data_IF_186418387854
#
_entry.id   IF_186418387854
#
_cell.length_a   1.000
_cell.length_b   1.000
_cell.length_c   1.000
_cell.angle_alpha   90.00
_cell.angle_beta   90.00
_cell.angle_gamma   90.00
#
_symmetry.space_group_name_H-M   'P 1'
#
loop_
_entity.id
_entity.type
_entity.pdbx_description
1 polymer ?
#
# COMPACT_ATOMS: atom_id res chain seq x y z
N UNK A 1 -14.43 -10.67 1.54
CA UNK A 1 -14.47 -9.08 1.58
C UNK A 1 -15.26 -9.13 3.03
N UNK A 2 -14.76 -8.63 4.32
CA UNK A 2 -15.15 -8.11 5.22
C UNK A 2 -16.76 -7.62 5.24
N UNK A 3 -17.33 -8.11 6.35
CA UNK A 3 -18.70 -7.27 6.42
C UNK A 3 -18.89 -5.62 6.29
N UNK A 4 -18.29 -5.65 6.79
CA UNK A 4 -18.01 -3.85 7.00
C UNK A 4 -18.10 -3.28 5.47
N UNK A 5 -17.22 -4.03 4.83
CA UNK A 5 -17.02 -3.43 2.95
C UNK A 5 -18.18 -3.27 2.58
N UNK A 6 -19.27 -4.30 2.64
CA UNK A 6 -20.53 -4.15 1.91
C UNK A 6 -21.64 -2.86 2.26
N UNK A 7 -21.13 -2.33 3.81
CA UNK A 7 -21.88 -1.13 3.95
C UNK A 7 -21.46 0.10 3.28
N UNK A 8 -20.29 0.01 2.59
CA UNK A 8 -19.70 1.51 2.14
C UNK A 8 -20.37 1.65 1.43
N UNK A 9 -20.57 2.67 0.83
CA UNK A 9 -21.39 3.98 -0.11
C UNK A 9 -20.33 4.05 -1.24
N UNK A 10 -18.90 3.92 -0.98
CA UNK A 10 -17.48 3.98 -1.87
C UNK A 10 -16.78 3.01 -1.62
N UNK A 11 -16.87 1.60 -2.11
CA UNK A 11 -16.05 0.56 -1.88
C UNK A 11 -14.39 0.52 -2.45
N UNK A 12 -14.46 1.70 -3.64
CA UNK A 12 -12.96 1.74 -3.94
C UNK A 12 -11.66 2.51 -2.89
N UNK A 13 -12.27 3.02 -2.18
CA UNK A 13 -11.46 3.40 -1.00
C UNK A 13 -11.27 2.16 -0.08
N UNK A 14 -11.88 1.49 0.14
CA UNK A 14 -11.81 0.28 0.84
C UNK A 14 -11.00 -0.38 0.92
N UNK A 15 -11.21 -0.86 -0.66
CA UNK A 15 -10.42 -1.86 -1.68
C UNK A 15 -8.64 -1.85 -0.76
N UNK A 16 -8.02 -0.40 -1.25
CA UNK A 16 -6.33 -0.17 -0.69
C UNK A 16 -5.89 -0.73 0.95
N UNK A 17 -7.59 -0.09 1.81
CA UNK A 17 -7.47 -0.85 3.12
C UNK A 17 -7.90 -2.08 3.24
N UNK A 18 -8.82 -2.73 2.67
CA UNK A 18 -8.52 -4.43 2.49
C UNK A 18 -7.85 -4.67 2.35
N UNK A 19 -7.13 -4.62 1.46
CA UNK A 19 -6.11 -5.14 1.23
C UNK A 19 -4.80 -5.07 1.73
N UNK A 20 -4.37 -4.13 2.78
CA UNK A 20 -3.68 -3.74 3.11
C UNK A 20 -3.77 -4.75 4.66
N UNK A 21 -5.27 -4.93 5.12
CA UNK A 21 -5.37 -5.48 6.24
C UNK A 21 -5.44 -7.27 5.92
N UNK A 22 -6.18 -7.54 4.69
CA UNK A 22 -5.72 -9.15 4.46
C UNK A 22 -4.47 -9.33 4.72
N UNK A 23 -3.47 -8.68 3.48
CA UNK A 23 -1.96 -8.73 3.93
C UNK A 23 -1.67 -8.98 5.15
N UNK A 24 -1.49 -7.62 6.11
CA UNK A 24 -1.23 -7.82 7.19
C UNK A 24 -1.95 -8.64 8.58
N UNK A 25 -2.92 -9.10 7.97
CA UNK A 25 -3.23 -10.59 8.87
C UNK A 25 -2.92 -11.75 8.18
N UNK A 26 -2.73 -12.01 7.35
CA UNK A 26 -1.90 -13.01 7.09
C UNK A 26 -0.27 -13.03 7.37
N UNK A 27 0.32 -11.82 7.70
CA UNK A 27 1.67 -11.66 8.39
C UNK A 27 1.67 -11.76 10.06
N UNK A 28 0.34 -11.85 10.30
CA UNK A 28 0.13 -11.49 11.97
C UNK A 28 0.18 -13.59 12.00
N UNK A 29 -0.81 -14.04 11.31
CA UNK A 29 -0.92 -15.51 11.21
C UNK A 29 0.64 -16.00 11.24
N UNK A 30 1.31 -15.62 9.90
CA UNK A 30 2.81 -16.55 10.02
C UNK A 30 3.56 -16.12 10.91
N UNK A 31 3.39 -14.64 11.37
CA UNK A 31 4.41 -14.51 12.73
C UNK A 31 3.79 -15.31 13.71
N UNK A 32 2.37 -15.78 14.32
CA UNK A 32 2.01 -15.88 15.19
C UNK A 32 1.93 -15.04 16.71
N UNK A 33 2.81 -13.86 16.15
CA UNK A 33 2.84 -12.60 17.46
C UNK A 33 2.45 -11.64 17.32
N UNK A 34 2.07 -10.52 17.90
CA UNK A 34 1.86 -9.40 17.41
C UNK A 34 2.80 -8.60 16.95
N UNK A 35 2.73 -7.88 15.75
CA UNK A 35 3.78 -7.08 14.52
C UNK A 35 4.10 -5.83 14.76
N UNK A 36 5.82 -5.52 14.92
CA UNK A 36 6.43 -3.53 14.85
C UNK A 36 5.99 -3.93 13.55
N UNK A 37 4.45 -2.66 13.19
CA UNK A 37 4.58 -2.27 11.84
C UNK A 37 4.85 -0.65 11.57
N UNK A 38 5.42 -0.41 10.32
CA UNK A 38 5.88 1.25 10.37
C UNK A 38 4.50 1.42 9.00
N UNK A 39 3.61 2.44 9.27
CA UNK A 39 2.87 2.65 8.27
C UNK A 39 3.43 4.29 7.60
N UNK A 40 3.64 4.46 6.18
CA UNK A 40 4.51 5.27 5.75
C UNK A 40 3.33 6.20 4.82
N UNK A 41 3.00 7.30 4.66
CA UNK A 41 2.38 7.74 4.14
C UNK A 41 1.01 7.58 4.76
N UNK A 42 0.62 8.07 6.03
CA UNK A 42 -0.39 7.89 6.95
C UNK A 42 -1.49 8.87 6.82
N UNK A 43 -0.71 10.21 5.82
CA UNK A 43 -1.96 10.93 5.98
C UNK A 43 -3.04 11.13 7.27
N UNK A 44 -4.17 11.20 7.04
CA UNK A 44 -5.05 10.94 8.37
C UNK A 44 -5.28 9.84 9.35
N UNK A 45 -4.04 8.52 8.97
CA UNK A 45 -4.45 7.43 9.66
C UNK A 45 -5.66 6.63 9.07
N UNK A 46 -6.41 6.38 7.86
CA UNK A 46 -7.46 5.62 7.49
C UNK A 46 -7.15 4.02 7.73
N UNK A 47 -6.25 3.53 7.02
CA UNK A 47 -5.26 2.68 7.46
C UNK A 47 -6.00 1.96 9.09
N UNK A 48 -5.03 2.50 9.73
CA UNK A 48 -5.00 1.73 10.91
C UNK A 48 -6.62 2.28 11.67
N UNK A 49 -7.50 2.99 11.26
CA UNK A 49 -8.78 2.67 11.55
C UNK A 49 -9.08 2.21 11.12
N UNK A 50 -8.91 1.85 9.90
CA UNK A 50 -10.00 0.30 8.56
C UNK A 50 -9.59 -1.02 9.49
N UNK A 51 -7.94 -0.63 9.74
CA UNK A 51 -7.40 -2.53 10.60
C UNK A 51 -8.42 -2.51 12.29
N UNK A 52 -8.77 -1.34 13.02
CA UNK A 52 -9.36 -1.56 14.12
C UNK A 52 -10.88 -1.85 14.09
N UNK A 53 -11.68 -1.34 12.88
CA UNK A 53 -12.54 -1.76 12.33
C UNK A 53 -12.95 -2.95 11.55
N UNK A 54 -12.07 -3.82 11.41
CA UNK A 54 -12.12 -5.10 10.66
C UNK A 54 -12.26 -5.87 11.46
N UNK A 55 -12.95 -7.18 11.12
CA UNK A 55 -12.52 -8.12 12.18
C UNK A 55 -11.39 -8.63 12.44
N UNK A 56 -11.49 -9.30 14.28
CA UNK A 56 -10.35 -9.88 14.69
C UNK A 56 -8.84 -10.12 13.90
N UNK A 57 -7.75 -10.33 13.98
CA UNK A 57 -6.93 -10.98 13.07
C UNK A 57 -5.53 -10.28 12.65
N UNK A 58 -5.56 -9.09 12.99
CA UNK A 58 -4.29 -8.24 13.23
C UNK A 58 -4.22 -7.89 14.42
N UNK A 59 -2.53 -7.74 14.81
CA UNK A 59 -2.44 -7.87 16.35
C UNK A 59 -0.96 -7.03 15.86
N UNK A 60 -0.79 -5.85 17.07
CA UNK A 60 0.85 -5.08 16.69
C UNK A 60 1.07 -4.83 18.47
N UNK A 61 2.79 -4.70 18.26
CA UNK A 61 3.20 -4.40 19.48
C UNK A 61 3.96 -2.83 19.80
N UNK A 62 3.77 -2.66 18.28
CA UNK A 62 4.21 -1.37 18.21
C UNK A 62 3.35 -0.79 16.39
N UNK A 63 2.69 0.54 16.31
CA UNK A 63 2.42 0.64 14.82
C UNK A 63 2.74 2.20 15.12
N UNK A 64 4.08 2.61 14.15
CA UNK A 64 4.87 4.01 13.89
C UNK A 64 4.06 4.41 12.34
N UNK A 65 3.50 5.70 12.45
CA UNK A 65 3.15 6.59 12.01
C UNK A 65 4.55 7.42 10.96
N UNK A 66 4.51 7.36 9.35
CA UNK A 66 5.75 7.33 8.67
C UNK A 66 5.09 8.54 7.82
N UNK A 67 5.25 9.93 7.84
CA UNK A 67 4.91 11.25 6.68
C UNK A 67 5.58 12.28 6.96
N UNK A 68 5.70 13.12 5.21
CA UNK A 68 5.97 14.13 5.18
C UNK A 68 5.79 15.54 6.24
N UNK A 69 4.46 15.18 6.29
CA UNK A 69 3.46 16.37 7.13
C UNK A 69 2.60 15.43 7.94
N UNK A 70 3.24 15.60 9.51
CA UNK A 70 1.95 15.32 10.78
C UNK A 70 1.17 15.38 11.15
N UNK A 71 0.02 15.09 10.76
CA UNK A 71 -1.21 15.65 11.83
C UNK A 71 -1.42 14.98 12.92
N UNK A 72 -0.51 15.25 13.53
CA UNK A 72 -0.51 14.50 14.92
C UNK A 72 -2.05 14.25 15.22
N UNK A 73 -2.70 15.62 16.02
CA UNK A 73 -3.30 15.73 16.36
C UNK A 73 -4.98 14.62 15.83
N UNK A 74 -4.90 14.53 14.29
CA UNK A 74 -6.10 13.68 14.04
C UNK A 74 -5.11 12.02 13.73
N UNK A 75 -4.02 11.98 13.96
CA UNK A 75 -3.25 10.27 14.14
C UNK A 75 -3.85 9.86 15.43
N UNK A 76 -3.29 11.36 16.50
CA UNK A 76 -3.86 10.58 18.13
C UNK A 76 -4.76 10.05 17.87
N UNK A 77 -5.99 10.64 17.39
CA UNK A 77 -7.55 10.29 17.43
C UNK A 77 -7.88 8.80 16.87
N UNK A 78 -7.20 8.86 15.84
CA UNK A 78 -7.22 7.02 15.00
C UNK A 78 -6.17 6.31 15.95
N UNK A 79 -5.56 6.44 16.85
CA UNK A 79 -4.91 5.86 17.67
C UNK A 79 -3.26 5.80 17.40
N UNK A 80 -2.69 6.58 16.78
CA UNK A 80 -1.45 6.14 16.58
C UNK A 80 -0.74 6.93 17.57
N UNK A 81 0.27 6.16 18.50
CA UNK A 81 1.28 6.42 19.27
C UNK A 81 2.89 6.99 19.38
N UNK A 82 3.30 6.69 18.22
CA UNK A 82 4.91 6.86 17.60
C UNK A 82 4.47 7.71 16.26
N UNK A 83 5.01 8.10 16.17
CA UNK A 83 5.26 9.15 15.38
C UNK A 83 6.98 9.77 14.44
N UNK A 84 6.85 9.11 13.31
CA UNK A 84 8.26 10.12 13.05
C UNK A 84 7.97 10.93 11.34
N UNK A 85 8.16 11.97 11.23
CA UNK A 85 7.93 12.70 10.76
C UNK A 85 9.46 12.90 9.32
N UNK A 86 9.53 12.59 8.46
CA UNK A 86 10.32 12.63 7.47
C UNK A 86 9.93 12.51 5.89
N UNK A 87 10.92 13.15 4.94
CA UNK A 87 10.83 13.21 3.76
C UNK A 87 11.84 11.58 3.15
N UNK A 88 10.39 10.63 2.23
CA UNK A 88 10.88 9.96 2.11
C UNK A 88 12.54 10.30 1.15
N UNK A 89 11.87 11.07 0.58
CA UNK A 89 13.13 11.15 -0.56
C UNK A 89 14.78 12.00 -0.16
N UNK A 90 14.35 12.29 0.93
CA UNK A 90 16.00 12.74 1.89
C UNK A 90 17.05 11.64 1.62
N UNK A 91 18.44 12.22 0.80
CA UNK A 91 19.31 11.16 1.01
C UNK A 91 19.76 10.77 2.13
N UNK A 92 19.20 11.13 3.41
CA UNK A 92 19.85 10.44 4.43
C UNK A 92 18.22 9.64 5.09
N UNK A 93 17.08 9.71 4.63
CA UNK A 93 16.07 8.71 5.12
C UNK A 93 16.58 7.20 5.32
N UNK A 94 15.95 6.94 6.68
CA UNK A 94 16.14 5.74 7.17
C UNK A 94 15.29 5.51 8.23
N UNK A 95 14.29 4.45 8.21
CA UNK A 95 13.37 4.01 8.88
C UNK A 95 13.69 4.15 10.96
N UNK A 96 13.19 5.03 11.46
CA UNK A 96 13.63 5.05 12.93
C UNK A 96 14.33 3.80 13.96
N UNK A 97 13.42 2.86 13.52
CA UNK A 97 13.59 0.97 13.70
C UNK A 97 13.69 0.36 12.91
N UNK A 98 14.18 -0.87 13.53
CA UNK A 98 13.67 -2.14 12.36
C UNK A 98 12.04 -2.78 12.70
N UNK A 99 11.36 -2.97 11.73
CA UNK A 99 9.89 -3.30 12.24
C UNK A 99 9.75 -5.01 11.02
N UNK A 100 8.61 -5.48 11.39
CA UNK A 100 8.59 -6.46 10.84
C UNK A 100 7.93 -6.50 9.64
N UNK A 101 7.21 -5.29 9.58
CA UNK A 101 6.15 -4.93 8.54
C UNK A 101 6.26 -3.42 7.98
N UNK A 102 6.32 -3.10 6.72
CA UNK A 102 5.88 -1.99 6.57
C UNK A 102 4.47 -1.37 5.85
N UNK A 103 3.96 -0.66 5.51
CA UNK A 103 2.27 -0.56 4.96
C UNK A 103 2.47 1.02 4.08
N UNK A 104 2.57 0.86 3.18
CA UNK A 104 2.92 2.38 1.86
C UNK A 104 1.80 2.03 0.93
N UNK A 105 0.41 2.44 1.24
CA UNK A 105 -0.60 2.66 0.13
C UNK A 105 -0.70 3.48 -0.05
N UNK A 106 -0.56 4.02 -1.89
CA UNK A 106 -0.33 5.50 -2.68
C UNK A 106 0.20 6.02 -2.42
N UNK A 107 1.50 5.96 -1.87
CA UNK A 107 2.83 6.49 -1.53
C UNK A 107 3.98 6.69 -3.12
N UNK A 108 4.32 5.63 -3.83
CA UNK A 108 5.62 5.37 -4.20
C UNK A 108 5.14 6.11 -6.00
N UNK A 109 3.80 6.19 -5.95
CA UNK A 109 3.41 7.16 -7.20
C UNK A 109 3.79 8.14 -7.36
N UNK A 110 3.89 8.91 -6.16
CA UNK A 110 4.07 10.20 -5.57
C UNK A 110 5.77 10.73 -5.60
N UNK A 111 6.58 9.91 -5.70
CA UNK A 111 7.93 9.56 -5.88
C UNK A 111 8.62 9.88 -7.02
N UNK A 112 9.72 10.54 -7.32
CA UNK A 112 10.70 10.82 -8.58
C UNK A 112 11.72 9.58 -8.65
N UNK A 113 12.09 8.61 -6.75
CA UNK A 113 12.87 8.02 -7.09
C UNK A 113 12.06 6.64 -6.40
N UNK A 114 11.02 6.09 -6.76
CA UNK A 114 10.57 5.33 -5.83
C UNK A 114 10.89 3.59 -5.53
N UNK A 115 12.30 3.54 -6.72
CA UNK A 115 12.94 2.63 -6.60
C UNK A 115 13.83 2.54 -5.21
N UNK A 116 14.69 4.22 -4.92
CA UNK A 116 15.72 4.15 -4.69
C UNK A 116 15.22 4.18 -2.54
N UNK A 117 13.67 4.77 -2.83
CA UNK A 117 12.48 4.77 -1.73
C UNK A 117 12.37 3.21 -0.92
N UNK A 118 12.23 2.86 -2.07
CA UNK A 118 11.74 1.52 -1.53
C UNK A 118 12.84 0.25 -0.73
N UNK A 119 14.00 0.73 -1.44
CA UNK A 119 15.35 0.27 -1.04
C UNK A 119 15.32 0.69 0.41
N UNK A 120 15.77 1.95 0.83
CA UNK A 120 15.58 2.33 1.70
C UNK A 120 14.53 2.11 3.14
N UNK A 121 13.45 1.97 2.80
CA UNK A 121 12.62 0.85 3.35
C UNK A 121 12.51 -0.44 3.88
N UNK A 122 13.00 -0.77 2.63
CA UNK A 122 13.49 -2.51 2.87
C UNK A 122 14.35 -2.52 3.96
N UNK A 123 15.72 -1.78 3.95
CA UNK A 123 17.13 -1.63 4.88
C UNK A 123 16.09 -1.58 6.46
N UNK A 124 15.41 -1.09 6.48
CA UNK A 124 14.42 -1.10 8.09
C UNK A 124 13.41 -1.89 8.21
N UNK A 125 13.36 -2.75 7.44
CA UNK A 125 12.74 -4.43 7.61
C UNK A 125 13.43 -5.56 8.19
N UNK A 126 13.04 -6.21 9.08
CA UNK A 126 13.43 -7.54 10.10
C UNK A 126 13.96 -8.37 8.93
N UNK A 127 15.17 -8.95 8.92
CA UNK A 127 14.74 -10.70 8.00
C UNK A 127 13.68 -11.33 8.37
N UNK A 128 13.12 -11.91 6.88
CA UNK A 128 12.17 -12.30 6.87
C UNK A 128 10.69 -11.69 7.07
N UNK A 129 10.62 -9.98 7.36
CA UNK A 129 9.66 -9.31 7.55
C UNK A 129 9.13 -8.77 5.90
N UNK A 130 8.24 -7.96 6.13
CA UNK A 130 7.89 -7.85 4.84
C UNK A 130 7.01 -6.54 4.77
N UNK A 131 7.19 -6.00 3.15
CA UNK A 131 6.49 -4.64 2.47
C UNK A 131 4.81 -5.17 1.67
N UNK A 132 4.48 -4.16 2.57
CA UNK A 132 2.85 -4.24 1.70
C UNK A 132 2.66 -3.17 1.34
N UNK A 133 2.26 -3.04 0.34
CA UNK A 133 1.89 -1.63 -1.53
C UNK A 133 1.16 -1.79 -1.78
N UNK A 134 0.50 -0.63 -2.61
CA UNK A 134 -1.03 -0.55 -3.68
C UNK A 134 -0.64 0.65 -4.35
N UNK A 135 -0.81 0.94 -5.58
CA UNK A 135 -0.72 1.93 -6.52
C UNK A 135 -1.39 1.75 -7.65
N UNK A 136 -1.62 2.89 -8.35
CA UNK A 136 -2.37 2.80 -9.68
C UNK A 136 -1.27 2.25 -10.41
N UNK A 137 -1.77 1.33 -11.67
CA UNK A 137 -0.97 0.50 -12.49
C UNK A 137 -1.92 0.56 -13.83
N UNK A 138 -1.04 0.69 -14.60
CA UNK A 138 -1.05 0.71 -16.47
C UNK A 138 -0.47 -0.68 -16.73
N UNK A 139 -0.87 -0.88 -18.05
CA UNK A 139 0.32 -2.00 -19.07
C UNK A 139 1.18 -1.37 -19.37
N UNK A 140 2.13 -3.00 -19.34
CA UNK A 140 3.24 -2.51 -19.18
C UNK A 140 4.02 -1.73 -20.48
N UNK A 141 3.49 -1.60 -21.83
CA UNK A 141 3.65 -0.98 -22.66
C UNK A 141 3.38 0.14 -22.77
N UNK A 142 2.86 0.53 -21.77
CA UNK A 142 1.86 2.05 -21.59
C UNK A 142 2.55 2.84 -20.54
N UNK A 143 3.09 1.99 -19.80
CA UNK A 143 4.25 2.83 -18.46
C UNK A 143 5.01 4.23 -19.08
N UNK A 144 5.82 3.71 -19.70
CA UNK A 144 7.07 4.83 -20.06
C UNK A 144 5.94 6.34 -20.89
N UNK A 145 5.00 5.82 -21.77
CA UNK A 145 4.25 6.94 -22.21
C UNK A 145 3.61 7.89 -21.54
N UNK A 146 3.14 7.31 -20.41
CA UNK A 146 2.39 7.63 -19.35
C UNK A 146 3.00 8.49 -18.69
N UNK A 147 4.61 7.92 -18.09
CA UNK A 147 5.20 8.04 -16.90
C UNK A 147 6.01 9.85 -17.50
N UNK A 148 6.28 9.77 -19.00
CA UNK A 148 6.51 11.27 -19.02
C UNK A 148 5.53 12.33 -19.47
N UNK A 149 4.05 11.68 -19.46
CA UNK A 149 3.10 12.55 -19.35
C UNK A 149 2.94 12.86 -17.92
N UNK A 150 2.87 12.14 -16.88
CA UNK A 150 2.58 12.22 -15.96
C UNK A 150 3.63 13.65 -14.74
N UNK A 151 4.82 13.10 -15.29
CA UNK A 151 5.87 13.74 -14.97
C UNK A 151 5.96 15.39 -15.78
N UNK A 152 5.87 15.74 -16.79
CA UNK A 152 5.40 17.02 -17.70
C UNK A 152 4.16 17.74 -17.05
N UNK A 153 3.33 17.04 -16.31
CA UNK A 153 1.54 17.41 -15.89
C UNK A 153 1.71 17.49 -14.28
N UNK A 154 2.55 17.04 -13.35
CA UNK A 154 2.62 16.80 -12.11
C UNK A 154 2.69 18.23 -11.56
N UNK A 155 1.39 18.37 -10.65
CA UNK A 155 1.13 19.63 -9.92
C UNK A 155 1.68 19.05 -8.81
N UNK A 156 1.78 19.96 -7.66
CA UNK A 156 2.13 19.54 -6.14
C UNK A 156 1.35 18.51 -5.75
N UNK A 157 1.49 17.65 -5.15
CA UNK A 157 1.40 16.43 -4.84
C UNK A 157 0.97 15.22 -6.03
N UNK A 158 1.21 15.94 -7.29
CA UNK A 158 0.41 15.02 -8.43
C UNK A 158 1.30 13.45 -8.28
N UNK A 159 0.43 12.85 -9.24
CA UNK A 159 1.59 11.50 -9.68
C UNK A 159 2.64 11.54 -10.69
N UNK A 160 3.97 11.25 -10.27
CA UNK A 160 5.16 11.25 -10.77
C UNK A 160 5.66 10.12 -11.40
N UNK A 161 5.11 9.15 -11.04
CA UNK A 161 5.87 7.85 -11.43
C UNK A 161 4.62 6.87 -11.28
N UNK A 162 5.26 6.07 -12.86
CA UNK A 162 3.81 4.91 -13.35
C UNK A 162 4.18 3.67 -13.06
N UNK A 163 3.32 3.00 -12.90
CA UNK A 163 3.53 1.20 -12.20
C UNK A 163 3.21 0.35 -13.37
N UNK A 164 3.51 -0.55 -13.64
CA UNK A 164 3.27 -1.86 -14.12
C UNK A 164 4.17 -3.39 -13.41
N UNK A 165 2.67 -4.12 -13.08
CA UNK A 165 3.55 -5.51 -12.90
C UNK A 165 4.85 -5.82 -13.15
N UNK A 166 5.21 -5.37 -13.95
CA UNK A 166 6.71 -6.11 -14.13
C UNK A 166 7.89 -5.08 -14.09
N UNK A 167 7.11 -3.64 -13.74
CA UNK A 167 8.15 -2.82 -12.82
C UNK A 167 8.09 -3.00 -11.23
N UNK A 168 7.03 -3.76 -10.54
CA UNK A 168 6.99 -4.07 -9.30
C UNK A 168 7.60 -5.17 -8.56
N UNK A 169 7.95 -5.85 -9.82
CA UNK A 169 8.78 -7.22 -9.54
C UNK A 169 10.29 -6.84 -10.02
N UNK A 170 10.65 -5.77 -10.19
CA UNK A 170 11.68 -5.49 -10.94
C UNK A 170 12.03 -4.71 -9.61
N UNK A 171 11.76 -3.65 -8.97
CA UNK A 171 12.11 -3.12 -7.70
C UNK A 171 12.13 -3.86 -6.47
N UNK A 172 11.29 -5.29 -6.32
CA UNK A 172 11.08 -5.79 -5.22
C UNK A 172 12.90 -6.99 -5.60
N UNK A 173 12.89 -7.22 -6.70
CA UNK A 173 14.44 -7.92 -7.08
C UNK A 173 15.81 -6.59 -7.08
N UNK A 174 15.64 -5.82 -7.31
CA UNK A 174 17.12 -4.48 -7.05
C UNK A 174 16.52 -4.38 -5.27
N UNK A 175 15.50 -4.20 -4.90
CA UNK A 175 15.61 -3.99 -3.34
C UNK A 175 15.77 -5.32 -2.36
N UNK A 176 16.31 -6.32 -3.01
CA UNK A 176 16.93 -7.31 -2.26
C UNK A 176 15.40 -7.93 -1.89
N UNK A 177 14.24 -8.13 -2.12
CA UNK A 177 13.08 -8.56 -2.10
C UNK A 177 12.78 -9.46 -3.15
N UNK A 178 11.60 -10.77 -2.48
CA UNK A 178 11.15 -11.08 -3.09
C UNK A 178 9.52 -10.68 -2.89
N UNK A 179 8.66 -11.04 -4.46
CA UNK A 179 7.50 -10.51 -4.63
C UNK A 179 6.51 -11.85 -4.25
N UNK A 180 6.27 -11.97 -3.14
CA UNK A 180 5.08 -13.27 -2.72
C UNK A 180 3.62 -13.50 -3.65
N UNK A 181 2.99 -11.76 -3.46
CA UNK A 181 1.89 -11.53 -3.51
C UNK A 181 1.95 -10.54 -4.71
N UNK A 182 1.04 -10.22 -5.60
CA UNK A 182 0.57 -9.02 -6.57
C UNK A 182 -0.66 -9.31 -7.45
N UNK A 183 -1.56 -8.52 -7.01
CA UNK A 183 -3.02 -8.78 -7.81
C UNK A 183 -3.21 -7.46 -8.23
N UNK A 184 -4.00 -7.32 -9.29
CA UNK A 184 -5.05 -5.92 -9.62
C UNK A 184 -6.13 -5.91 -8.68
N UNK A 185 -6.66 -4.88 -8.88
CA UNK A 185 -8.14 -4.88 -7.90
C UNK A 185 -9.15 -4.95 -8.75
N UNK A 186 -9.29 -4.10 -10.32
CA UNK A 186 -10.28 -3.71 -10.88
C UNK A 186 -10.46 -4.27 -12.26
N UNK A 187 -11.88 -4.49 -12.57
CA UNK A 187 -11.69 -4.70 -14.11
C UNK A 187 -12.37 -3.03 -14.36
N UNK A 188 -13.26 -2.62 -13.98
CA UNK A 188 -13.86 -1.06 -13.90
C UNK A 188 -14.15 -0.49 -12.67
N UNK A 189 -13.88 0.39 -12.38
CA UNK A 189 -14.08 1.53 -11.17
C UNK A 189 -15.82 2.00 -11.82
N UNK A 190 -16.57 1.86 -10.66
CA UNK A 190 -17.88 1.94 -10.81
C UNK A 190 -18.38 3.13 -9.75
N UNK A 191 -17.51 4.24 -9.97
CA UNK A 191 -18.14 4.97 -8.54
C UNK A 191 -19.55 5.59 -9.49
N UNK A 192 -20.71 5.99 -8.89
CA UNK A 192 -21.52 6.71 -8.49
C UNK A 192 -22.13 5.79 -9.38
N UNK A 193 -22.14 4.46 -9.46
CA UNK A 193 -23.12 3.28 -10.34
C UNK A 193 -23.89 2.69 -9.38
N UNK A 194 -25.26 1.93 -9.30
CA UNK A 194 -25.59 1.02 -8.36
C UNK A 194 -24.82 -0.01 -8.26
N UNK A 195 -23.96 -0.33 -9.02
CA UNK A 195 -22.66 -1.72 -8.69
C UNK A 195 -21.57 -1.26 -7.64
N UNK A 196 -21.95 0.22 -7.46
CA UNK A 196 -20.08 0.57 -6.41
C UNK A 196 -20.50 0.07 -4.87
N UNK A 197 -21.78 -0.42 -4.42
CA UNK A 197 -21.98 -1.44 -3.40
C UNK A 197 -22.41 -2.79 -3.28
N UNK A 198 -21.90 -3.47 -4.12
CA UNK A 198 -22.63 -4.93 -4.91
C UNK A 198 -21.62 -5.80 -4.72
N UNK A 199 -21.47 -6.25 -3.66
CA UNK A 199 -20.90 -7.28 -2.89
C UNK A 199 -20.21 -8.56 -4.61
N UNK A 200 -21.14 -9.07 -5.12
CA UNK A 200 -20.88 -9.61 -6.32
C UNK A 200 -19.93 -8.83 -7.37
N UNK A 201 -19.69 -7.42 -7.83
CA UNK A 201 -19.30 -6.57 -8.55
C UNK A 201 -18.40 -6.65 -7.90
N UNK A 202 -18.06 -6.65 -6.76
CA UNK A 202 -16.76 -6.45 -6.12
C UNK A 202 -15.71 -7.82 -6.38
N UNK A 203 -16.59 -9.10 -5.98
CA UNK A 203 -15.84 -10.39 -6.54
C UNK A 203 -15.19 -10.35 -7.43
N UNK A 204 -16.74 -10.00 -8.69
CA UNK A 204 -15.40 -9.82 -9.91
C UNK A 204 -14.44 -9.29 -10.59
N UNK A 205 -14.58 -8.05 -9.46
CA UNK A 205 -13.27 -7.15 -10.16
C UNK A 205 -12.00 -7.83 -9.12
N UNK A 206 -12.25 -8.50 -8.22
CA UNK A 206 -10.87 -9.28 -7.49
C UNK A 206 -10.51 -10.17 -8.38
N UNK A 207 -11.35 -10.65 -8.91
CA UNK A 207 -11.08 -12.41 -9.55
C UNK A 207 -10.56 -11.45 -10.60
N UNK A 208 -11.06 -10.57 -11.46
CA UNK A 208 -10.45 -10.01 -12.44
C UNK A 208 -9.15 -9.23 -12.55
N UNK A 209 -8.95 -8.44 -11.53
CA UNK A 209 -7.90 -8.16 -11.07
C UNK A 209 -6.59 -8.80 -10.60
N UNK A 210 -7.14 -10.39 -10.43
CA UNK A 210 -5.94 -11.64 -9.86
C UNK A 210 -5.69 -12.02 -11.14
N UNK A 211 -6.58 -12.40 -12.20
CA UNK A 211 -5.71 -12.64 -13.66
C UNK A 211 -5.18 -11.88 -14.58
N UNK A 212 -5.57 -10.52 -14.18
CA UNK A 212 -4.49 -9.58 -15.04
C UNK A 212 -4.44 -7.98 -14.05
N UNK A 213 -3.83 -8.52 -13.48
CA UNK A 213 -2.62 -7.49 -12.81
C UNK A 213 -2.19 -6.33 -13.31
N UNK A 214 -2.27 -6.45 -14.23
CA UNK A 214 -1.63 -5.05 -15.70
C UNK A 214 -2.83 -4.16 -15.92
N UNK A 215 -4.14 -4.66 -15.62
CA UNK A 215 -5.28 -4.23 -16.21
C UNK A 215 -5.30 -2.94 -15.93
N UNK A 216 -5.81 -1.85 -16.41
CA UNK A 216 -5.50 -0.16 -15.59
C UNK A 216 -7.09 0.00 -14.59
N UNK A 217 -6.23 0.37 -13.19
CA UNK A 217 -6.52 0.37 -12.05
C UNK A 217 -5.32 0.71 -10.61
N UNK A 218 -5.74 -0.78 -10.06
CA UNK A 218 -4.46 -0.63 -8.71
C UNK A 218 -3.95 -1.57 -8.75
N UNK A 219 -3.01 -1.86 -8.57
CA UNK A 219 -2.38 -3.13 -7.55
C UNK A 219 -1.57 -3.18 -6.63
N UNK A 220 -2.14 -4.17 -5.84
CA UNK A 220 -1.04 -4.33 -4.35
C UNK A 220 -0.01 -5.79 -4.31
N UNK A 221 0.58 -5.55 -3.61
CA UNK A 221 1.55 -6.15 -3.46
C UNK A 221 2.44 -6.32 -1.79
N UNK A 222 2.75 -7.86 -1.70
CA UNK A 222 3.43 -8.17 -0.59
C UNK A 222 5.21 -8.59 -1.80
N UNK A 223 5.96 -8.07 -0.89
CA UNK A 223 7.37 -7.92 -0.98
C UNK A 223 7.90 -8.53 0.08
N UNK A 224 8.65 -9.78 -0.07
CA UNK A 224 9.52 -10.32 1.89
C UNK A 224 11.15 -10.19 1.61
N UNK A 225 11.77 -9.37 2.34
CA UNK A 225 13.04 -9.67 2.71
C UNK A 225 13.51 -10.91 3.15
N UNK A 226 14.37 -11.44 2.63
CA UNK A 226 14.96 -12.76 2.93
C UNK A 226 15.78 -13.12 4.32
N UNK A 227 15.47 -14.49 4.85
CA UNK A 227 15.56 -14.64 6.71
C UNK A 227 17.33 -14.58 6.40
#
# INVERSE_FOLDING_TARGET
MPPEAKAVRYPLRLLRYWFGYQLLREECLRAGRPLSVAEIGVHRGQMLEFVKSAPAGVSWSKWTAVDAVMLTGKLKKAGYEDFFEANLEDGNFALPDTYDCAVLLHVLEHLFEPEEVLAKIADGIAPGGSLIGGFPVVPGPLAGLREKQVRKNAGVMGHVSVFSPGRVRRMAREAGLVAEFVSGAFFLRSKGSPLENSASWMRFNLFWGRLFPGWPGEIYWLMRKSA
#
